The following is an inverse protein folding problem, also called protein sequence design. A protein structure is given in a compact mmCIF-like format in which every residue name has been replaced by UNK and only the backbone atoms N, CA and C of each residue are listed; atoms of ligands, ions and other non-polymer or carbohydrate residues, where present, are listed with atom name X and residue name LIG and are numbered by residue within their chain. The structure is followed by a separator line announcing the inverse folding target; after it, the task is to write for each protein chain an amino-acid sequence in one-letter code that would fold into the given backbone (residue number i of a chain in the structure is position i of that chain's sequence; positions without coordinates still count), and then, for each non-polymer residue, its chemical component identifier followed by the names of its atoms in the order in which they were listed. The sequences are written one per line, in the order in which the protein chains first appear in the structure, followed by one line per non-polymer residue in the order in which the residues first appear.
data_IF_574561276472
#
_entry.id   IF_574561276472
#
_cell.length_a   1.000
_cell.length_b   1.000
_cell.length_c   1.000
_cell.angle_alpha   90.00
_cell.angle_beta   90.00
_cell.angle_gamma   90.00
#
_symmetry.space_group_name_H-M   'P 1'
#
loop_
_entity.id
_entity.type
_entity.pdbx_description
1 polymer ?
#
# COMPACT_ATOMS: atom_id res chain seq x y z
N UNK A 1 -16.18 -39.00 -25.49
CA UNK A 1 -17.31 -38.08 -24.98
C UNK A 1 -16.92 -36.13 -25.85
N UNK A 2 -17.77 -36.20 -26.47
CA UNK A 2 -16.97 -34.60 -27.10
C UNK A 2 -17.94 -33.18 -25.89
N UNK A 3 -17.39 -33.07 -25.29
CA UNK A 3 -17.72 -31.85 -24.18
C UNK A 3 -18.49 -30.84 -25.26
N UNK A 4 -20.22 -30.79 -24.57
CA UNK A 4 -20.22 -29.33 -25.82
C UNK A 4 -20.34 -28.43 -24.79
N UNK A 5 -19.72 -27.91 -26.03
CA UNK A 5 -19.52 -25.91 -25.89
C UNK A 5 -20.24 -25.40 -25.67
N UNK A 6 -20.45 -24.33 -24.34
CA UNK A 6 -21.54 -23.49 -24.22
C UNK A 6 -21.71 -22.71 -25.48
N UNK A 7 -22.98 -21.87 -25.38
CA UNK A 7 -22.68 -21.28 -26.40
C UNK A 7 -22.39 -20.02 -26.30
N UNK A 8 -22.02 -18.91 -27.67
CA UNK A 8 -21.44 -18.03 -27.20
C UNK A 8 -21.32 -16.72 -26.61
N UNK A 9 -23.16 -16.60 -26.03
CA UNK A 9 -23.55 -15.88 -24.70
C UNK A 9 -23.18 -16.05 -23.47
N UNK A 10 -22.72 -17.95 -23.08
CA UNK A 10 -22.39 -17.73 -21.85
C UNK A 10 -21.02 -17.67 -21.40
N UNK A 11 -19.94 -17.77 -22.30
CA UNK A 11 -18.52 -17.64 -22.59
C UNK A 11 -18.41 -15.85 -21.87
N UNK A 12 -16.97 -16.02 -21.07
CA UNK A 12 -16.40 -15.13 -20.67
C UNK A 12 -15.17 -14.55 -21.53
N UNK A 13 -14.92 -13.24 -21.51
CA UNK A 13 -13.73 -12.74 -21.35
C UNK A 13 -12.67 -12.41 -19.94
N UNK A 14 -11.70 -12.90 -19.66
CA UNK A 14 -11.32 -12.41 -18.02
C UNK A 14 -10.03 -11.37 -18.44
N UNK A 15 -10.07 -10.45 -17.93
CA UNK A 15 -8.71 -9.22 -17.87
C UNK A 15 -8.04 -9.69 -16.55
N UNK A 16 -7.05 -10.29 -16.28
CA UNK A 16 -6.19 -10.14 -15.08
C UNK A 16 -5.25 -9.42 -15.09
N UNK A 17 -5.34 -9.11 -13.32
CA UNK A 17 -4.62 -7.98 -12.86
C UNK A 17 -3.60 -8.49 -12.09
N UNK A 18 -1.93 -8.17 -12.02
CA UNK A 18 -1.19 -8.66 -11.20
C UNK A 18 -0.68 -7.79 -9.65
N UNK A 19 -0.53 -8.44 -8.66
CA UNK A 19 -0.30 -8.14 -7.62
C UNK A 19 1.04 -6.78 -7.99
N UNK A 20 2.35 -7.18 -8.41
CA UNK A 20 3.14 -7.40 -8.77
C UNK A 20 3.49 -7.18 -10.35
N UNK A 21 3.95 -5.96 -10.74
CA UNK A 21 4.42 -5.75 -12.21
C UNK A 21 6.14 -6.99 -12.03
N UNK A 22 6.08 -7.54 -12.42
CA UNK A 22 7.37 -8.29 -12.78
C UNK A 22 8.03 -7.37 -14.10
N UNK A 23 9.35 -7.33 -13.91
CA UNK A 23 9.96 -5.87 -14.25
C UNK A 23 10.15 -6.43 -15.57
N UNK A 24 10.35 -7.83 -15.95
CA UNK A 24 10.90 -8.41 -16.89
C UNK A 24 9.74 -9.29 -17.41
N UNK A 25 8.26 -9.09 -17.14
CA UNK A 25 6.98 -9.01 -18.13
C UNK A 25 6.63 -8.03 -18.72
N UNK A 26 6.09 -7.58 -19.78
CA UNK A 26 5.66 -6.54 -20.00
C UNK A 26 4.53 -6.06 -19.83
N UNK A 27 3.40 -6.98 -19.70
CA UNK A 27 1.59 -6.48 -19.51
C UNK A 27 2.04 -7.32 -18.08
N UNK A 28 1.28 -5.96 -17.00
CA UNK A 28 1.19 -5.91 -15.66
C UNK A 28 -0.70 -6.83 -15.95
N UNK A 29 -1.61 -7.05 -16.98
CA UNK A 29 -2.38 -7.35 -17.13
C UNK A 29 -1.97 -8.59 -18.15
N UNK A 30 -3.00 -9.93 -17.87
CA UNK A 30 -3.31 -10.78 -18.89
C UNK A 30 -5.01 -11.20 -19.81
N UNK A 31 -4.78 -11.14 -20.85
CA UNK A 31 -6.22 -11.40 -21.16
C UNK A 31 -6.74 -13.03 -21.64
N UNK A 32 -7.50 -13.68 -20.40
CA UNK A 32 -7.79 -15.05 -21.10
C UNK A 32 -9.20 -15.37 -21.95
N UNK A 33 -9.06 -15.11 -23.17
CA UNK A 33 -10.07 -15.57 -24.20
C UNK A 33 -10.35 -17.09 -23.99
N UNK A 34 -12.17 -16.89 -23.34
CA UNK A 34 -12.65 -17.68 -23.24
C UNK A 34 -12.58 -19.45 -22.21
N UNK A 35 -13.10 -18.76 -21.10
CA UNK A 35 -13.25 -19.64 -19.70
C UNK A 35 -14.63 -21.05 -20.16
N UNK A 36 -14.83 -21.93 -20.78
CA UNK A 36 -15.97 -22.26 -21.43
C UNK A 36 -15.83 -23.48 -20.06
N UNK A 37 -15.38 -23.07 -18.91
CA UNK A 37 -15.32 -23.96 -18.09
C UNK A 37 -15.70 -23.37 -16.57
N UNK A 38 -16.72 -21.72 -16.73
CA UNK A 38 -16.85 -21.53 -15.18
C UNK A 38 -15.84 -20.33 -14.55
N UNK A 39 -16.38 -19.33 -13.79
CA UNK A 39 -15.87 -18.42 -13.29
C UNK A 39 -14.57 -18.70 -12.10
N UNK A 40 -15.43 -19.81 -11.48
CA UNK A 40 -14.55 -20.84 -10.29
C UNK A 40 -13.20 -21.66 -11.11
N UNK A 41 -12.98 -22.11 -12.06
CA UNK A 41 -12.02 -22.56 -12.88
C UNK A 41 -11.13 -21.51 -12.99
N UNK A 42 -11.83 -20.04 -13.40
CA UNK A 42 -10.60 -19.11 -13.42
C UNK A 42 -9.96 -18.66 -12.29
N UNK A 43 -10.52 -18.82 -10.61
CA UNK A 43 -9.57 -18.63 -9.67
C UNK A 43 -9.01 -20.27 -9.07
N UNK A 44 -9.07 -20.95 -9.53
CA UNK A 44 -8.50 -22.10 -9.05
C UNK A 44 -7.00 -22.34 -9.95
N UNK A 45 -7.75 -21.98 -11.77
CA UNK A 45 -6.51 -21.95 -12.56
C UNK A 45 -5.28 -20.76 -11.82
N UNK A 46 -5.70 -19.75 -11.52
CA UNK A 46 -5.32 -18.24 -11.42
C UNK A 46 -4.07 -18.93 -10.55
N UNK A 47 -4.96 -19.35 -9.11
CA UNK A 47 -3.72 -19.80 -8.03
C UNK A 47 -2.75 -20.83 -8.39
N UNK A 48 -2.98 -21.68 -9.17
CA UNK A 48 -2.11 -22.97 -9.49
C UNK A 48 -1.20 -22.20 -10.66
N UNK A 49 -1.22 -21.04 -11.32
CA UNK A 49 -0.30 -20.86 -11.81
C UNK A 49 0.33 -19.21 -11.34
N UNK A 50 -0.59 -18.69 -10.39
CA UNK A 50 0.17 -17.75 -9.89
C UNK A 50 0.21 -17.71 -8.39
N UNK A 51 -0.49 -18.79 -7.59
CA UNK A 51 -0.33 -18.35 -6.43
C UNK A 51 -1.15 -17.41 -5.73
N UNK A 52 -0.62 -16.50 -4.96
CA UNK A 52 -1.57 -15.26 -4.34
C UNK A 52 -0.94 -14.16 -4.94
N UNK A 53 -0.01 -14.60 -6.46
CA UNK A 53 0.71 -13.15 -6.74
C UNK A 53 -0.45 -12.12 -7.92
N UNK A 54 -1.68 -12.85 -7.90
CA UNK A 54 -2.71 -11.87 -9.03
C UNK A 54 -3.58 -11.25 -7.77
N UNK A 55 -3.75 -10.14 -8.38
CA UNK A 55 -4.51 -8.87 -7.75
C UNK A 55 -6.07 -8.97 -7.32
N UNK A 56 -6.85 -8.98 -8.51
CA UNK A 56 -7.98 -9.39 -9.21
C UNK A 56 -7.80 -9.46 -10.58
N UNK A 57 -8.99 -10.03 -10.83
CA UNK A 57 -9.38 -10.14 -12.26
C UNK A 57 -11.45 -9.34 -12.81
N UNK A 58 -11.17 -8.99 -14.00
CA UNK A 58 -12.50 -8.57 -14.03
C UNK A 58 -13.00 -9.81 -15.19
N UNK A 59 -14.24 -9.86 -14.91
CA UNK A 59 -15.20 -11.30 -16.03
C UNK A 59 -15.88 -10.06 -16.78
N UNK A 60 -15.89 -10.42 -18.07
CA UNK A 60 -16.87 -9.63 -18.79
C UNK A 60 -17.73 -10.97 -19.92
N UNK A 61 -18.94 -10.67 -20.30
CA UNK A 61 -19.78 -11.64 -21.25
C UNK A 61 -18.95 -11.31 -22.46
N UNK A 62 -18.86 -12.22 -23.55
CA UNK A 62 -17.88 -12.23 -24.73
C UNK A 62 -18.79 -11.97 -25.51
N UNK A 63 -20.34 -11.80 -25.26
CA UNK A 63 -21.11 -11.31 -26.49
C UNK A 63 -21.71 -9.99 -26.49
N UNK A 64 -21.57 -9.11 -25.38
CA UNK A 64 -21.88 -7.74 -25.14
C UNK A 64 -20.91 -7.02 -24.36
N UNK A 65 -19.97 -7.89 -23.81
CA UNK A 65 -18.66 -6.69 -23.07
C UNK A 65 -19.42 -6.77 -21.50
N UNK A 66 -20.08 -6.87 -21.36
CA UNK A 66 -20.87 -6.57 -20.02
C UNK A 66 -20.30 -7.21 -19.04
N UNK A 67 -19.82 -6.52 -18.04
CA UNK A 67 -19.04 -7.07 -17.04
C UNK A 67 -19.89 -7.33 -15.81
N UNK A 68 -19.56 -9.00 -15.64
CA UNK A 68 -20.17 -10.04 -14.76
C UNK A 68 -19.52 -9.38 -13.44
N UNK A 69 -18.54 -9.60 -12.99
CA UNK A 69 -18.17 -9.29 -11.95
C UNK A 69 -16.39 -8.60 -12.33
N UNK A 70 -15.93 -7.81 -10.81
CA UNK A 70 -14.39 -8.11 -10.70
C UNK A 70 -14.24 -8.82 -8.95
N UNK A 71 -13.63 -9.83 -9.07
CA UNK A 71 -13.35 -10.48 -8.13
C UNK A 71 -11.76 -10.50 -7.44
N UNK A 72 -11.51 -9.94 -6.40
CA UNK A 72 -10.16 -10.05 -6.06
C UNK A 72 -9.82 -11.23 -5.47
N UNK A 73 -8.16 -11.69 -5.11
CA UNK A 73 -7.88 -12.37 -4.64
C UNK A 73 -7.52 -12.07 -3.25
N UNK A 74 -7.24 -13.23 -1.89
CA UNK A 74 -7.12 -12.68 -1.24
C UNK A 74 -6.19 -11.88 -0.89
N UNK A 75 -5.91 -10.86 0.15
CA UNK A 75 -4.70 -10.09 0.44
C UNK A 75 -4.05 -10.00 1.56
N UNK A 76 -3.17 -10.51 2.31
CA UNK A 76 -2.58 -9.81 3.53
C UNK A 76 -1.19 -9.77 3.41
N UNK A 77 -0.88 -8.44 3.60
CA UNK A 77 0.45 -7.69 4.40
C UNK A 77 0.50 -7.43 5.69
N UNK A 78 1.83 -7.49 6.60
CA UNK A 78 2.18 -7.41 7.35
C UNK A 78 3.06 -5.94 7.21
N UNK A 79 2.78 -4.84 7.86
CA UNK A 79 3.70 -3.99 8.02
C UNK A 79 4.36 -3.54 9.02
N UNK A 80 5.54 -3.85 9.05
CA UNK A 80 6.14 -2.76 10.95
C UNK A 80 6.13 -1.34 10.67
N UNK A 81 5.17 -1.44 12.11
CA UNK A 81 4.45 0.03 12.08
C UNK A 81 4.91 0.63 13.12
N UNK A 82 4.82 2.26 13.77
CA UNK A 82 5.24 3.24 14.33
C UNK A 82 3.97 3.50 14.09
N UNK A 83 3.22 4.14 15.83
CA UNK A 83 2.29 5.03 16.16
C UNK A 83 2.76 6.02 16.89
N UNK A 84 2.74 7.48 16.20
CA UNK A 84 3.21 8.74 17.00
C UNK A 84 2.21 9.16 17.22
N UNK A 85 2.09 9.52 18.75
CA UNK A 85 1.23 10.65 19.15
C UNK A 85 2.04 12.11 19.40
N UNK A 86 2.26 12.52 18.15
CA UNK A 86 2.54 14.03 17.32
C UNK A 86 1.42 14.86 17.16
N UNK A 87 1.65 15.92 17.25
CA UNK A 87 0.66 17.10 16.72
C UNK A 87 0.97 17.41 15.24
N UNK A 88 0.18 17.16 14.52
CA UNK A 88 0.17 17.14 13.11
C UNK A 88 -0.65 18.10 12.34
N UNK A 89 -0.61 18.47 11.30
CA UNK A 89 -1.61 19.11 10.44
C UNK A 89 -1.45 19.03 9.11
N UNK A 90 -2.54 18.77 8.18
CA UNK A 90 -2.25 19.08 6.56
C UNK A 90 -1.34 20.01 6.03
N UNK A 91 -0.58 19.34 5.50
CA UNK A 91 0.21 20.34 4.10
C UNK A 91 -0.91 21.18 3.74
N UNK A 92 -0.11 22.29 2.71
CA UNK A 92 -0.98 23.42 2.15
C UNK A 92 -1.14 23.16 1.11
N UNK A 93 -0.97 22.16 0.31
CA UNK A 93 -1.03 21.18 -1.21
C UNK A 93 -2.76 20.10 -0.51
N UNK A 94 -3.06 19.87 0.40
CA UNK A 94 -3.56 18.91 1.18
C UNK A 94 -3.39 17.25 0.62
N UNK A 95 -2.01 17.28 0.12
CA UNK A 95 -1.77 15.82 -0.16
C UNK A 95 -0.70 14.91 0.68
N UNK A 96 -0.70 15.73 1.76
CA UNK A 96 0.39 15.00 3.11
C UNK A 96 -0.45 15.65 4.57
N UNK A 97 0.28 15.06 4.92
CA UNK A 97 0.64 16.04 6.91
C UNK A 97 2.08 16.77 6.94
N UNK A 98 2.21 17.43 8.07
CA UNK A 98 2.95 17.64 8.69
C UNK A 98 3.15 17.66 10.15
N UNK A 99 3.90 16.69 10.12
CA UNK A 99 4.13 15.94 11.59
C UNK A 99 5.43 16.67 12.31
N UNK A 100 5.17 17.30 13.83
CA UNK A 100 6.13 17.93 14.38
C UNK A 100 6.66 17.13 15.30
N UNK A 101 7.83 16.26 14.86
CA UNK A 101 9.18 15.80 15.40
C UNK A 101 9.79 16.36 16.46
N UNK A 102 9.47 16.21 17.84
CA UNK A 102 10.77 16.69 18.52
C UNK A 102 12.32 16.19 18.63
N UNK A 103 13.04 16.94 18.66
CA UNK A 103 14.16 17.02 19.21
C UNK A 103 14.76 17.61 19.95
N UNK A 104 16.03 17.20 20.49
CA UNK A 104 16.79 17.53 21.44
C UNK A 104 18.05 18.13 21.47
N UNK A 105 18.26 19.30 21.92
CA UNK A 105 19.50 20.08 21.53
C UNK A 105 20.13 21.01 23.21
N UNK A 106 21.26 20.59 23.76
CA UNK A 106 21.80 20.98 25.00
C UNK A 106 20.88 21.23 26.08
N UNK A 107 19.63 20.36 26.42
CA UNK A 107 18.43 20.30 27.04
C UNK A 107 17.10 21.00 26.44
N UNK A 108 17.22 21.60 25.07
CA UNK A 108 16.16 22.34 24.62
C UNK A 108 15.41 21.62 23.67
N UNK A 109 13.94 21.45 23.87
CA UNK A 109 13.48 20.61 22.63
C UNK A 109 12.95 21.78 21.56
N UNK A 110 13.57 21.04 20.49
CA UNK A 110 13.69 21.60 18.93
C UNK A 110 11.91 20.73 18.22
N UNK A 111 11.02 21.44 17.87
CA UNK A 111 9.93 21.03 16.73
C UNK A 111 10.61 21.52 15.43
N UNK A 112 9.79 20.20 14.80
CA UNK A 112 10.68 20.41 13.56
C UNK A 112 9.57 19.88 12.68
N UNK A 113 8.90 20.36 11.93
CA UNK A 113 8.02 19.89 11.19
C UNK A 113 8.46 19.21 9.56
N UNK A 114 8.31 17.76 9.55
CA UNK A 114 8.49 16.51 8.69
C UNK A 114 6.93 16.26 7.95
N UNK A 115 7.25 16.53 6.30
CA UNK A 115 6.15 16.74 5.61
C UNK A 115 6.45 14.84 4.88
N UNK A 116 5.06 14.36 5.39
CA UNK A 116 4.79 12.90 5.28
C UNK A 116 3.72 13.29 3.74
N UNK A 117 3.44 12.31 2.58
CA UNK A 117 2.28 12.15 1.54
C UNK A 117 1.62 11.48 2.31
N UNK A 118 0.35 11.31 2.25
CA UNK A 118 -0.90 10.33 2.60
C UNK A 118 -0.79 8.87 1.89
N UNK A 119 0.23 8.86 0.91
CA UNK A 119 0.41 7.89 0.62
C UNK A 119 1.19 7.03 1.77
N UNK A 120 1.71 7.18 2.65
CA UNK A 120 2.72 6.54 3.42
C UNK A 120 1.81 6.57 5.00
N UNK A 121 1.09 7.08 5.09
CA UNK A 121 -0.05 7.23 6.02
C UNK A 121 -0.80 5.99 6.64
N UNK A 122 -0.21 4.88 7.17
CA UNK A 122 -1.30 3.79 8.09
C UNK A 122 -3.07 4.26 8.23
N UNK A 123 -2.55 4.90 9.36
CA UNK A 123 -3.77 5.14 10.09
C UNK A 123 -3.51 6.98 10.30
N UNK A 124 -4.95 7.23 10.19
CA UNK A 124 -4.93 8.76 10.99
C UNK A 124 -5.79 8.96 11.63
N UNK A 125 -5.99 9.25 13.29
CA UNK A 125 -6.63 9.72 14.03
C UNK A 125 -6.44 11.12 15.03
N UNK A 126 -7.40 11.32 15.31
CA UNK A 126 -7.19 12.88 16.33
C UNK A 126 -6.04 12.71 16.74
N UNK A 127 -5.77 12.21 17.32
CA UNK A 127 -4.60 11.71 18.96
C UNK A 127 -3.06 10.95 17.77
N UNK A 128 -2.91 10.24 16.97
CA UNK A 128 -2.04 9.72 16.67
C UNK A 128 -2.37 9.57 14.82
N UNK A 129 -1.31 9.32 14.84
CA UNK A 129 -0.97 8.39 13.29
C UNK A 129 0.57 7.47 13.61
N UNK A 130 -0.32 6.53 12.20
CA UNK A 130 0.34 5.03 12.26
C UNK A 130 1.21 5.13 11.02
N UNK A 131 2.60 5.09 11.15
CA UNK A 131 3.83 5.09 9.78
C UNK A 131 4.27 3.67 9.99
N UNK A 132 4.71 3.29 8.71
CA UNK A 132 5.79 2.66 8.63
C UNK A 132 6.75 2.78 9.24
N UNK A 133 7.66 1.54 9.96
CA UNK A 133 8.69 2.02 10.93
C UNK A 133 10.23 1.89 9.88
N UNK A 134 10.05 1.93 8.56
CA UNK A 134 10.87 2.66 7.85
C UNK A 134 11.14 4.26 7.44
N UNK A 135 10.09 4.56 7.37
CA UNK A 135 9.53 5.95 7.34
C UNK A 135 9.61 6.76 8.12
N UNK A 136 9.35 6.03 9.60
CA UNK A 136 9.88 7.21 11.18
C UNK A 136 11.25 6.87 11.47
N UNK A 137 11.98 5.55 10.63
CA UNK A 137 13.67 5.59 10.39
C UNK A 137 14.27 7.19 10.35
N UNK A 138 13.96 6.66 8.62
CA UNK A 138 14.23 7.72 7.76
C UNK A 138 13.52 9.35 8.33
N UNK A 139 12.89 9.64 8.83
CA UNK A 139 12.59 11.24 9.41
C UNK A 139 13.09 11.11 10.38
N UNK A 140 13.60 10.26 11.54
CA UNK A 140 14.42 10.95 12.22
C UNK A 140 15.86 11.54 11.63
N UNK A 141 16.15 10.56 10.75
CA UNK A 141 17.46 10.69 10.00
C UNK A 141 17.38 12.03 9.26
N UNK A 142 16.81 11.88 8.25
CA UNK A 142 16.62 13.31 7.71
C UNK A 142 16.21 14.46 8.57
N UNK A 143 15.32 14.14 9.93
CA UNK A 143 15.52 15.19 10.43
C UNK A 143 16.66 16.18 11.29
N UNK A 144 17.30 15.12 11.89
CA UNK A 144 18.12 15.42 12.52
C UNK A 144 19.44 16.13 11.67
N UNK A 145 19.84 15.74 10.40
CA UNK A 145 20.81 16.23 9.11
C UNK A 145 19.72 17.19 8.99
N UNK A 146 19.10 17.71 8.55
CA UNK A 146 18.29 19.21 8.66
C UNK A 146 18.53 20.02 9.20
N UNK A 147 18.25 19.67 10.59
CA UNK A 147 18.71 20.15 11.75
C UNK A 147 19.92 20.95 12.00
N UNK A 148 21.18 19.73 11.77
CA UNK A 148 22.16 20.04 11.58
C UNK A 148 22.79 20.93 10.60
N UNK A 149 22.37 20.95 9.45
CA UNK A 149 22.52 21.98 8.10
C UNK A 149 21.95 23.18 8.99
N UNK A 150 20.83 23.08 9.00
CA UNK A 150 20.70 24.61 9.45
C UNK A 150 21.14 25.53 10.34
N UNK A 151 21.85 24.81 11.48
CA UNK A 151 23.01 25.21 12.54
C UNK A 151 23.61 25.33 12.35
N UNK A 152 24.78 25.17 11.04
CA UNK A 152 25.69 25.16 10.88
C UNK A 152 25.77 26.11 9.65
N UNK A 153 24.85 26.69 8.79
CA UNK A 153 24.12 27.61 8.26
C UNK A 153 24.29 29.00 8.73
N UNK A 154 23.44 29.12 10.35
CA UNK A 154 23.59 29.83 11.19
C UNK A 154 24.97 30.16 11.56
N UNK A 155 26.03 29.69 11.33
CA UNK A 155 27.27 30.24 11.77
C UNK A 155 27.87 29.29 13.00
N UNK A 156 26.96 28.66 13.76
CA UNK A 156 26.82 27.46 15.03
C UNK A 156 28.04 26.70 15.11
N UNK A 157 29.16 26.45 15.69
CA UNK A 157 30.00 25.51 15.95
C UNK A 157 28.95 23.93 16.71
N UNK A 158 29.10 23.55 16.01
CA UNK A 158 27.81 21.88 16.19
C UNK A 158 28.35 20.87 15.93
N UNK A 159 28.31 19.19 16.24
CA UNK A 159 28.49 18.31 16.02
C UNK A 159 27.57 17.38 15.42
N UNK A 160 27.43 16.55 14.19
CA UNK A 160 26.34 15.40 13.70
C UNK A 160 25.77 14.59 15.30
N UNK A 161 26.38 14.47 16.69
CA UNK A 161 25.50 13.54 17.58
C UNK A 161 25.25 14.48 18.35
N UNK A 162 24.76 16.15 18.54
CA UNK A 162 24.56 17.26 19.41
C UNK A 162 23.02 17.34 19.21
N UNK A 163 22.47 16.58 17.88
CA UNK A 163 21.20 16.64 17.96
C UNK A 163 20.67 15.33 18.24
N UNK A 164 19.45 15.23 19.14
CA UNK A 164 19.01 13.95 19.82
C UNK A 164 17.62 14.00 19.11
N UNK A 165 16.84 12.93 19.09
CA UNK A 165 15.36 12.43 19.25
C UNK A 165 14.90 12.94 20.51
N UNK A 166 13.74 13.69 20.51
CA UNK A 166 13.11 14.49 21.84
C UNK A 166 12.25 13.23 22.34
N UNK A 167 12.14 13.65 23.42
CA UNK A 167 11.13 12.92 23.97
C UNK A 167 9.45 12.51 23.50
N UNK A 168 8.69 11.42 23.33
CA UNK A 168 7.50 11.38 22.46
C UNK A 168 7.03 10.31 22.66
N UNK A 169 5.84 9.98 22.93
CA UNK A 169 4.92 8.49 22.41
C UNK A 169 5.07 8.18 21.55
N UNK A 170 5.62 6.85 21.48
CA UNK A 170 6.10 5.99 19.50
C UNK A 170 6.33 4.46 19.81
N UNK A 171 4.72 4.18 19.49
CA UNK A 171 4.69 2.79 19.67
C UNK A 171 4.90 1.54 18.97
N UNK A 172 5.88 0.66 18.95
CA UNK A 172 6.08 -0.56 17.65
C UNK A 172 5.07 -1.12 17.54
N UNK A 173 4.47 -1.24 16.50
CA UNK A 173 3.51 -2.92 15.92
C UNK A 173 3.91 -3.34 14.68
N UNK A 174 2.90 -4.59 14.83
CA UNK A 174 2.34 -5.15 13.10
C UNK A 174 1.39 -4.49 12.66
N UNK A 175 1.34 -3.92 11.30
CA UNK A 175 0.13 -3.21 10.85
C UNK A 175 -0.51 -4.53 9.63
N UNK A 176 -1.44 -4.70 10.18
CA UNK A 176 -2.08 -5.92 9.09
C UNK A 176 -2.74 -4.72 8.03
N UNK A 177 -3.15 -4.94 6.82
CA UNK A 177 -3.78 -4.66 5.77
C UNK A 177 -4.54 -6.09 5.05
N UNK A 178 -5.29 -6.40 5.51
CA UNK A 178 -6.10 -7.23 4.73
C UNK A 178 -7.13 -7.04 3.75
N UNK A 179 -7.41 -7.80 3.08
CA UNK A 179 -8.77 -7.87 1.79
C UNK A 179 -9.04 -9.42 1.62
N UNK A 180 -10.35 -9.37 2.45
CA UNK A 180 -10.76 -11.27 2.15
C UNK A 180 -10.90 -11.20 0.88
N UNK A 181 -10.77 -12.69 0.24
CA UNK A 181 -10.63 -13.03 -1.31
C UNK A 181 -12.42 -13.31 -1.87
N UNK A 182 -12.69 -12.90 -2.76
CA UNK A 182 -14.05 -13.01 -3.43
C UNK A 182 -14.21 -14.41 -4.30
N UNK A 183 -15.21 -14.90 -4.01
CA UNK A 183 -14.79 -16.17 -4.67
C UNK A 183 -16.19 -15.57 -6.04
N UNK A 184 -16.28 -15.97 -7.32
CA UNK A 184 -17.70 -16.32 -7.67
C UNK A 184 -18.97 -16.51 -7.74
N UNK A 185 -20.02 -16.29 -7.47
CA UNK A 185 -21.36 -17.01 -6.86
C UNK A 185 -21.89 -17.75 -8.16
N UNK A 186 -21.69 -17.18 -9.54
CA UNK A 186 -21.90 -17.64 -10.59
C UNK A 186 -21.34 -18.09 -11.42
N UNK A 187 -21.79 -19.85 -11.49
CA UNK A 187 -20.90 -20.34 -12.25
C UNK A 187 -21.36 -20.93 -13.86
N UNK A 188 -21.91 -20.11 -14.39
CA UNK A 188 -21.76 -20.78 -15.61
C UNK A 188 -21.26 -20.86 -16.64
N UNK A 189 -20.67 -22.22 -17.71
CA UNK A 189 -19.99 -22.18 -18.57
C UNK A 189 -20.53 -21.27 -20.05
#
# INVERSE_FOLDING_TARGET
MKKEMASKDKRYTIEIFMRFRDKNISESNYVWHNSNGGLSKVVSNLNELHGDKWDYFIARRKSNKEIVGTFYNHFSIEIPAVRLYLKYKPNSKGNGLIINFLFKRNGFDIARGINMSNKVILEQYENYISIPDKIYQDAILNGRKALFEYYLSKGHQIVENEIMLGDFTAEKFIFKKERPGQYPTLDFP
#
